data_IF_633361630184
#
_entry.id   IF_633361630184
#
_cell.length_a   1.000
_cell.length_b   1.000
_cell.length_c   1.000
_cell.angle_alpha   90.00
_cell.angle_beta   90.00
_cell.angle_gamma   90.00
#
_symmetry.space_group_name_H-M   'P 1'
#
loop_
_entity.id
_entity.type
_entity.pdbx_description
1 polymer ?
#
# COMPACT_ATOMS: atom_id res chain seq x y z
N UNK A 1 32.76 19.27 -19.98
CA UNK A 1 32.32 17.73 -20.61
C UNK A 1 31.59 17.55 -19.02
N UNK A 2 30.76 17.16 -18.82
CA UNK A 2 30.78 16.01 -17.24
C UNK A 2 29.17 15.49 -18.09
N UNK A 3 29.46 13.80 -17.66
CA UNK A 3 28.93 12.72 -18.00
C UNK A 3 27.84 12.56 -16.63
N UNK A 4 26.59 12.56 -16.66
CA UNK A 4 26.22 11.66 -15.74
C UNK A 4 24.74 11.48 -15.94
N UNK A 5 24.87 9.48 -17.37
CA UNK A 5 23.51 8.94 -17.05
C UNK A 5 22.71 8.47 -15.42
N UNK A 6 21.30 8.58 -15.74
CA UNK A 6 20.72 7.87 -15.40
C UNK A 6 19.23 7.80 -16.17
N UNK A 7 19.09 7.01 -17.01
CA UNK A 7 17.17 6.60 -16.76
C UNK A 7 16.62 6.88 -15.96
N UNK A 8 15.40 7.24 -15.55
CA UNK A 8 14.52 6.91 -14.23
C UNK A 8 14.33 5.20 -15.26
N UNK A 9 14.46 4.24 -14.54
CA UNK A 9 13.79 2.87 -14.51
C UNK A 9 12.71 3.12 -13.20
N UNK A 10 11.77 3.19 -14.04
CA UNK A 10 10.24 2.76 -13.44
C UNK A 10 9.94 2.03 -12.75
N UNK A 11 10.62 1.21 -11.42
CA UNK A 11 9.69 0.04 -10.95
C UNK A 11 8.24 -0.28 -11.46
N UNK A 12 8.02 -0.82 -12.11
CA UNK A 12 6.21 -1.40 -12.06
C UNK A 12 6.28 -2.13 -10.89
N UNK A 13 5.76 -1.72 -9.68
CA UNK A 13 5.36 -2.32 -8.34
C UNK A 13 3.53 -3.03 -9.06
N UNK A 14 3.36 -3.73 -9.53
CA UNK A 14 2.54 -4.68 -9.93
C UNK A 14 1.69 -4.99 -8.26
N UNK A 15 0.79 -4.19 -8.12
CA UNK A 15 -0.01 -4.04 -7.32
C UNK A 15 -1.00 -4.82 -7.26
N UNK A 16 -1.02 -6.30 -6.52
CA UNK A 16 -1.84 -7.59 -6.47
C UNK A 16 -3.06 -6.94 -5.78
N UNK A 17 -3.77 -7.32 -6.47
CA UNK A 17 -6.01 -7.02 -6.20
C UNK A 17 -6.06 -7.58 -4.61
N UNK A 18 -6.15 -6.94 -4.13
CA UNK A 18 -6.74 -7.12 -2.65
C UNK A 18 -7.96 -8.50 -2.74
N UNK A 19 -7.56 -9.52 -2.30
CA UNK A 19 -8.20 -10.80 -2.49
C UNK A 19 -9.98 -10.14 -2.21
N UNK A 20 -11.01 -10.60 -2.36
CA UNK A 20 -12.45 -10.40 -2.27
C UNK A 20 -12.86 -11.07 -0.83
N UNK A 21 -13.56 -9.82 0.08
CA UNK A 21 -14.11 -9.90 1.07
C UNK A 21 -14.42 -11.49 2.01
N UNK A 22 -13.55 -12.27 2.58
CA UNK A 22 -14.11 -13.39 3.22
C UNK A 22 -14.87 -12.92 4.61
N UNK A 23 -15.80 -12.51 4.34
CA UNK A 23 -17.11 -12.22 5.66
C UNK A 23 -17.36 -13.30 6.29
N UNK A 24 -17.19 -14.58 6.06
CA UNK A 24 -17.78 -15.77 6.39
C UNK A 24 -17.12 -16.67 7.79
N UNK A 25 -15.93 -16.50 8.15
CA UNK A 25 -15.50 -17.02 9.20
C UNK A 25 -15.14 -16.15 10.43
N UNK A 26 -15.43 -15.86 11.18
CA UNK A 26 -15.85 -15.10 12.85
C UNK A 26 -14.46 -14.93 13.42
N UNK A 27 -12.99 -15.77 12.81
CA UNK A 27 -11.63 -15.11 13.07
C UNK A 27 -10.72 -15.00 11.40
N UNK A 28 -10.49 -13.69 10.86
CA UNK A 28 -9.92 -12.86 10.27
C UNK A 28 -8.72 -13.51 10.89
N UNK A 29 -7.49 -14.37 10.28
CA UNK A 29 -6.41 -15.05 11.51
C UNK A 29 -6.04 -13.87 11.47
N UNK A 30 -5.66 -13.41 12.97
CA UNK A 30 -4.75 -12.22 13.00
C UNK A 30 -3.86 -12.16 12.25
N UNK A 31 -3.08 -13.24 12.49
CA UNK A 31 -1.96 -13.29 11.89
C UNK A 31 -2.28 -12.42 10.37
N UNK A 32 -2.80 -12.77 9.54
CA UNK A 32 -3.28 -12.65 8.50
C UNK A 32 -3.78 -10.82 8.19
N UNK A 33 -4.54 -10.38 9.38
CA UNK A 33 -4.95 -9.11 9.55
C UNK A 33 -3.34 -8.59 10.07
N UNK A 34 -2.48 -8.79 10.84
CA UNK A 34 -0.99 -8.15 11.79
C UNK A 34 -0.04 -7.98 10.18
N UNK A 35 -0.18 -9.06 8.91
CA UNK A 35 0.33 -8.88 7.80
C UNK A 35 -0.09 -8.45 7.01
N UNK A 36 -1.16 -7.85 6.89
CA UNK A 36 -1.78 -6.60 5.74
C UNK A 36 -1.48 -5.31 6.91
N UNK A 37 -1.49 -4.99 7.55
CA UNK A 37 -1.09 -4.28 8.54
C UNK A 37 0.34 -4.04 8.46
N UNK A 38 1.50 -5.01 8.43
CA UNK A 38 2.55 -4.78 8.24
C UNK A 38 3.08 -4.38 6.71
N UNK A 39 2.50 -4.74 5.79
CA UNK A 39 2.60 -4.87 4.47
C UNK A 39 1.85 -2.89 3.78
N UNK A 40 0.89 -2.85 4.75
CA UNK A 40 0.28 -1.08 4.67
C UNK A 40 1.15 -0.72 5.39
N UNK A 41 2.02 -0.68 6.59
CA UNK A 41 3.25 0.68 7.28
C UNK A 41 4.00 0.33 5.83
N UNK A 42 4.17 -0.59 5.39
CA UNK A 42 5.39 -0.20 4.26
C UNK A 42 5.53 0.35 3.40
N UNK A 43 4.24 0.19 3.25
CA UNK A 43 3.43 1.59 1.38
C UNK A 43 3.04 2.70 2.20
N UNK A 44 3.00 2.88 3.29
CA UNK A 44 2.79 4.28 3.77
C UNK A 44 4.15 4.88 4.20
N UNK A 45 5.05 4.14 4.96
CA UNK A 45 6.64 4.66 4.72
C UNK A 45 7.06 5.29 3.53
N UNK A 46 6.85 4.70 1.90
CA UNK A 46 7.17 5.00 0.82
C UNK A 46 6.22 5.92 0.26
N UNK A 47 5.23 6.16 0.64
CA UNK A 47 4.62 7.17 0.27
C UNK A 47 4.55 8.40 1.12
N UNK A 48 5.19 8.13 2.29
CA UNK A 48 5.24 9.46 3.84
C UNK A 48 6.60 9.74 2.83
N UNK A 49 7.69 8.96 2.62
CA UNK A 49 9.07 9.61 2.15
C UNK A 49 9.19 10.27 1.04
N UNK A 50 7.74 10.08 -0.08
CA UNK A 50 7.98 10.74 -1.32
C UNK A 50 7.20 12.22 -1.02
N UNK A 51 6.23 12.15 0.03
CA UNK A 51 5.21 13.32 0.53
C UNK A 51 6.48 14.28 1.11
N UNK A 52 7.45 14.11 2.17
CA UNK A 52 8.40 14.15 2.69
C UNK A 52 9.06 15.29 1.36
N UNK A 53 9.40 14.61 0.11
CA UNK A 53 10.33 15.24 -1.26
C UNK A 53 9.61 15.70 -1.83
N UNK A 54 8.43 16.12 -1.73
CA UNK A 54 7.49 16.76 -2.46
C UNK A 54 6.33 16.12 -3.53
N UNK A 55 6.77 14.70 -3.16
CA UNK A 55 6.08 14.19 -4.63
C UNK A 55 4.28 13.13 -3.94
N UNK A 56 3.61 13.43 -4.82
CA UNK A 56 2.64 12.87 -4.23
C UNK A 56 2.48 11.77 -4.83
N UNK A 57 1.84 10.46 -4.33
CA UNK A 57 1.43 9.00 -5.13
C UNK A 57 0.40 8.97 -6.15
N UNK A 58 0.59 8.62 -6.90
CA UNK A 58 -0.49 8.66 -8.18
C UNK A 58 -1.97 8.33 -8.07
N UNK A 59 -3.09 8.71 -8.61
CA UNK A 59 -4.09 8.88 -8.60
C UNK A 59 -4.66 7.59 -8.37
N UNK A 60 -4.10 6.31 -9.02
CA UNK A 60 -4.86 4.82 -8.56
C UNK A 60 -3.90 4.25 -7.05
N UNK A 61 -3.02 4.77 -6.85
CA UNK A 61 -1.98 4.41 -5.96
C UNK A 61 -2.76 4.89 -4.61
N UNK A 62 -2.87 6.16 -4.72
CA UNK A 62 -3.79 6.68 -3.56
C UNK A 62 -5.02 6.08 -3.30
N UNK A 63 -5.75 5.42 -4.02
CA UNK A 63 -7.32 4.90 -4.17
C UNK A 63 -6.87 3.54 -3.74
N UNK A 64 -5.84 3.40 -4.47
CA UNK A 64 -5.95 1.69 -3.97
C UNK A 64 -5.51 1.46 -2.06
N UNK A 65 -4.21 2.14 -1.69
CA UNK A 65 -3.89 2.95 -0.62
C UNK A 65 -5.18 2.64 0.51
N UNK A 66 -5.90 4.13 0.12
CA UNK A 66 -7.19 4.14 0.91
C UNK A 66 -8.12 3.12 0.93
N UNK A 67 -8.77 2.42 0.11
CA UNK A 67 -9.36 1.03 0.17
C UNK A 67 -9.09 -0.04 1.08
N UNK A 68 -7.74 -0.15 0.99
CA UNK A 68 -6.61 -0.83 2.01
C UNK A 68 -7.20 -0.77 3.25
N UNK A 69 -7.03 0.60 3.67
CA UNK A 69 -6.92 1.33 5.02
C UNK A 69 -8.15 1.47 5.71
N UNK A 70 -9.31 1.53 4.37
CA UNK A 70 -10.86 1.10 4.93
C UNK A 70 -11.21 -0.28 5.33
N UNK A 71 -10.92 -1.54 4.31
CA UNK A 71 -10.69 -2.00 4.87
C UNK A 71 -10.28 -2.84 5.92
N UNK A 72 -8.95 -2.35 6.41
CA UNK A 72 -8.29 -2.77 7.85
C UNK A 72 -9.20 -1.92 9.19
N UNK A 73 -9.77 -1.25 8.97
CA UNK A 73 -10.41 -0.15 9.74
C UNK A 73 -11.77 -0.78 9.97
N UNK A 74 -12.47 -1.45 8.77
CA UNK A 74 -13.44 -1.93 9.29
C UNK A 74 -13.11 -3.69 10.08
N UNK A 75 -12.18 -4.40 9.57
CA UNK A 75 -11.95 -5.76 10.02
C UNK A 75 -11.51 -5.48 12.06
N UNK A 76 -11.13 -4.56 12.32
CA UNK A 76 -10.48 -3.88 13.32
C UNK A 76 -12.00 -3.40 14.72
N UNK A 77 -13.01 -3.05 13.41
CA UNK A 77 -14.41 -2.56 14.33
C UNK A 77 -15.64 -3.54 14.61
N UNK A 78 -15.17 -4.49 13.30
CA UNK A 78 -15.49 -6.12 13.14
C UNK A 78 -16.02 -6.85 14.34
#
# INVERSE_FOLDING_TARGET
MIDSRKGPQAMSVHIVDAPVSLAENSRVNNDDLAAMIEDTIKILDRVGNGLRQGRHPSGTEAERLGRVLRGIASQLEA
#
